data_IF_427720219271
#
_entry.id   IF_427720219271
#
_cell.length_a   1.000
_cell.length_b   1.000
_cell.length_c   1.000
_cell.angle_alpha   90.00
_cell.angle_beta   90.00
_cell.angle_gamma   90.00
#
_symmetry.space_group_name_H-M   'P 1'
#
loop_
_entity.id
_entity.type
_entity.pdbx_description
1 polymer ?
#
# COMPACT_ATOMS: atom_id res chain seq x y z
N UNK A 1 44.56 -2.27 20.42
CA UNK A 1 43.13 -3.41 19.61
C UNK A 1 42.69 -2.40 18.87
N UNK A 2 42.49 -2.91 17.69
CA UNK A 2 42.05 -1.89 16.28
C UNK A 2 40.48 -1.83 16.35
N UNK A 3 39.61 -0.85 16.00
CA UNK A 3 38.31 -0.52 16.28
C UNK A 3 38.27 -1.00 14.76
N UNK A 4 38.43 -2.23 13.77
CA UNK A 4 38.60 -2.66 12.29
C UNK A 4 37.46 -4.15 12.81
N UNK A 5 36.86 -3.97 13.78
CA UNK A 5 35.64 -5.36 13.74
C UNK A 5 34.38 -4.77 13.17
N UNK A 6 34.75 -5.07 11.91
CA UNK A 6 33.13 -5.54 11.01
C UNK A 6 32.09 -4.86 10.91
N UNK A 7 32.26 -3.87 9.54
CA UNK A 7 31.64 -3.43 8.79
C UNK A 7 31.08 -4.59 7.97
N UNK A 8 30.64 -5.85 8.16
CA UNK A 8 29.89 -6.83 7.27
C UNK A 8 29.58 -5.93 6.16
N UNK A 9 30.43 -5.72 5.20
CA UNK A 9 29.98 -5.63 3.54
C UNK A 9 28.85 -6.45 3.02
N UNK A 10 27.60 -5.88 3.56
CA UNK A 10 26.05 -6.02 3.46
C UNK A 10 25.68 -5.59 2.01
N UNK A 11 25.71 -6.67 1.32
CA UNK A 11 25.44 -7.17 -0.26
C UNK A 11 23.93 -6.21 -0.38
N UNK A 12 23.72 -5.85 -1.31
CA UNK A 12 22.35 -5.67 -1.84
C UNK A 12 21.40 -6.89 -2.37
N UNK A 13 20.38 -6.92 -1.28
CA UNK A 13 19.41 -7.96 -1.35
C UNK A 13 18.38 -8.22 -2.52
N UNK A 14 18.96 -8.16 -3.90
CA UNK A 14 18.07 -8.34 -5.22
C UNK A 14 17.03 -9.02 -5.18
N UNK A 15 16.96 -10.11 -4.67
CA UNK A 15 15.73 -11.33 -4.42
C UNK A 15 14.70 -10.48 -3.14
N UNK A 16 14.80 -10.07 -2.45
CA UNK A 16 14.12 -9.75 -1.54
C UNK A 16 13.65 -8.20 -1.95
N UNK A 17 14.24 -6.89 -2.24
CA UNK A 17 13.60 -6.00 -3.11
C UNK A 17 13.08 -5.98 -4.30
N UNK A 18 13.19 -7.05 -4.87
CA UNK A 18 12.11 -7.65 -6.04
C UNK A 18 10.72 -7.83 -5.02
N UNK A 19 10.84 -8.87 -4.28
CA UNK A 19 9.31 -9.31 -3.56
C UNK A 19 8.44 -8.41 -3.10
N UNK A 20 9.64 -7.53 -2.02
CA UNK A 20 9.00 -5.76 -1.34
C UNK A 20 8.50 -5.70 -2.39
N UNK A 21 9.08 -5.12 -3.84
CA UNK A 21 8.53 -4.39 -4.73
C UNK A 21 6.95 -4.95 -5.70
N UNK A 22 7.59 -6.63 -5.83
CA UNK A 22 6.07 -7.10 -6.14
C UNK A 22 4.35 -6.50 -5.22
N UNK A 23 5.09 -7.19 -3.69
CA UNK A 23 4.64 -7.11 -3.07
C UNK A 23 3.83 -5.50 -2.65
N UNK A 24 4.34 -4.01 -2.72
CA UNK A 24 3.74 -2.72 -3.20
C UNK A 24 2.97 -3.05 -4.30
N UNK A 25 3.28 -3.57 -5.39
CA UNK A 25 2.62 -3.43 -6.55
C UNK A 25 1.15 -4.02 -6.51
N UNK A 26 1.09 -5.45 -5.87
CA UNK A 26 -0.16 -5.72 -5.46
C UNK A 26 -1.24 -4.70 -4.77
N UNK A 27 -0.32 -4.58 -3.62
CA UNK A 27 -1.15 -3.30 -2.89
C UNK A 27 -1.53 -2.17 -3.69
N UNK A 28 -0.72 -1.54 -4.49
CA UNK A 28 -0.93 -0.04 -5.51
C UNK A 28 -2.06 -0.87 -6.22
N UNK A 29 -2.11 -1.85 -6.80
CA UNK A 29 -3.06 -2.57 -7.87
C UNK A 29 -4.35 -2.40 -7.13
N UNK A 30 -4.56 -2.65 -5.86
CA UNK A 30 -6.08 -2.86 -5.31
C UNK A 30 -6.24 -1.23 -4.78
N UNK A 31 -5.60 -0.46 -4.56
CA UNK A 31 -5.62 0.93 -3.93
C UNK A 31 -5.90 1.70 -5.35
N UNK A 32 -5.66 1.16 -6.84
CA UNK A 32 -6.34 1.98 -7.88
C UNK A 32 -7.76 1.83 -8.48
N UNK A 33 -8.05 0.66 -7.55
CA UNK A 33 -9.50 0.36 -7.83
C UNK A 33 -10.44 1.37 -7.69
N UNK A 34 -10.46 2.20 -6.46
CA UNK A 34 -11.14 3.22 -6.23
C UNK A 34 -11.60 4.13 -7.24
N UNK A 35 -10.78 4.77 -8.23
CA UNK A 35 -11.14 5.76 -9.05
C UNK A 35 -11.91 4.88 -10.53
N UNK A 36 -11.50 3.85 -10.87
CA UNK A 36 -12.08 3.07 -11.87
C UNK A 36 -13.70 2.64 -11.52
N UNK A 37 -13.95 1.94 -10.07
CA UNK A 37 -14.77 2.17 -9.43
C UNK A 37 -15.61 2.90 -9.38
N UNK A 38 -15.44 4.09 -9.27
CA UNK A 38 -16.42 5.22 -8.73
C UNK A 38 -17.81 5.98 -9.64
N UNK A 39 -17.44 5.75 -10.90
CA UNK A 39 -19.24 6.03 -11.99
C UNK A 39 -19.92 4.66 -11.46
N UNK A 40 -19.49 3.71 -11.38
CA UNK A 40 -20.56 2.78 -10.59
C UNK A 40 -20.94 3.00 -9.28
N UNK A 41 -20.44 3.46 -8.12
CA UNK A 41 -20.30 3.51 -7.05
C UNK A 41 -21.71 4.83 -6.84
N UNK A 42 -21.24 5.86 -7.79
CA UNK A 42 -21.89 6.78 -7.92
C UNK A 42 -23.14 6.30 -8.23
N UNK A 43 -23.46 5.64 -9.49
CA UNK A 43 -24.92 5.34 -9.74
C UNK A 43 -25.24 3.98 -8.39
N UNK A 44 -24.96 3.29 -8.46
CA UNK A 44 -25.44 2.48 -7.46
C UNK A 44 -25.84 2.67 -5.92
N UNK A 45 -25.12 4.11 -5.83
CA UNK A 45 -25.92 4.71 -4.39
C UNK A 45 -26.61 6.07 -4.75
N UNK A 46 -26.53 6.47 -6.04
CA UNK A 46 -27.26 7.60 -6.08
C UNK A 46 -26.65 8.96 -5.41
N UNK A 47 -25.04 8.81 -5.22
CA UNK A 47 -24.47 9.90 -4.80
C UNK A 47 -23.98 10.96 -5.43
N UNK A 48 -24.53 12.45 -4.70
CA UNK A 48 -24.04 13.51 -4.80
C UNK A 48 -22.54 13.49 -5.18
N UNK A 49 -21.94 14.26 -5.74
CA UNK A 49 -20.60 14.34 -6.36
C UNK A 49 -19.14 14.72 -4.85
N UNK A 50 -20.27 15.33 -3.91
CA UNK A 50 -19.75 15.77 -2.61
C UNK A 50 -19.22 14.29 -2.29
N UNK A 51 -20.20 13.73 -1.78
CA UNK A 51 -20.22 11.92 -1.62
C UNK A 51 -19.06 11.28 -2.12
N UNK A 52 -19.08 11.34 -3.64
CA UNK A 52 -18.38 10.72 -4.47
C UNK A 52 -17.35 10.85 -3.98
N UNK A 53 -16.73 12.50 -4.17
CA UNK A 53 -15.36 12.92 -3.51
C UNK A 53 -14.33 12.36 -2.21
N UNK A 54 -15.58 12.26 -1.14
CA UNK A 54 -15.76 11.95 0.07
C UNK A 54 -15.33 10.16 0.14
N UNK A 55 -15.42 9.50 -0.84
CA UNK A 55 -14.83 8.24 -0.98
C UNK A 55 -13.44 7.97 -0.70
N UNK A 56 -13.18 8.89 -1.83
CA UNK A 56 -11.50 9.19 -2.11
C UNK A 56 -10.79 9.55 -0.62
N UNK A 57 -11.66 10.61 0.42
CA UNK A 57 -11.34 11.33 1.30
C UNK A 57 -10.75 9.93 2.36
N UNK A 58 -12.35 8.88 2.26
CA UNK A 58 -11.93 7.71 3.04
C UNK A 58 -10.88 6.92 2.59
N UNK A 59 -10.46 6.90 1.93
CA UNK A 59 -9.43 5.56 1.33
C UNK A 59 -7.77 6.33 1.83
N UNK A 60 -7.99 7.41 1.54
CA UNK A 60 -6.66 8.39 1.93
C UNK A 60 -6.50 9.08 3.14
N UNK A 61 -7.30 9.08 3.89
CA UNK A 61 -7.37 10.01 5.57
C UNK A 61 -7.03 9.56 6.38
N UNK A 62 -6.33 7.73 6.14
CA UNK A 62 -5.92 7.00 6.79
C UNK A 62 -4.47 7.19 7.21
N UNK A 63 -3.96 7.86 6.28
CA UNK A 63 -2.05 8.24 6.01
C UNK A 63 -1.55 9.30 6.93
N UNK A 64 -3.07 9.35 7.46
CA UNK A 64 -2.45 10.77 8.38
C UNK A 64 -2.08 9.69 9.99
N UNK A 65 -1.79 8.59 9.79
CA UNK A 65 -1.91 7.55 11.09
C UNK A 65 0.02 7.29 10.80
N UNK A 66 0.48 7.23 9.51
CA UNK A 66 2.18 6.78 8.76
C UNK A 66 2.69 6.84 10.20
N UNK A 67 3.37 7.72 11.12
CA UNK A 67 3.97 8.08 11.97
C UNK A 67 3.86 7.58 13.16
N UNK A 68 2.03 6.99 13.86
CA UNK A 68 2.00 6.10 15.08
C UNK A 68 2.41 4.82 14.20
N UNK A 69 1.86 4.41 13.18
CA UNK A 69 2.52 3.07 12.49
C UNK A 69 3.80 2.76 12.33
N UNK A 70 4.63 3.62 12.07
CA UNK A 70 5.99 3.65 12.01
C UNK A 70 6.50 3.19 13.24
N UNK A 71 5.87 4.04 14.41
CA UNK A 71 6.51 3.91 15.41
C UNK A 71 5.88 1.95 16.17
N UNK A 72 4.67 2.05 16.12
CA UNK A 72 4.35 0.71 16.45
C UNK A 72 5.29 -0.18 15.95
N UNK A 73 5.58 0.00 14.32
CA UNK A 73 6.27 -1.11 13.23
C UNK A 73 7.62 -0.83 14.33
N UNK A 74 8.31 0.25 14.61
CA UNK A 74 9.40 0.07 15.28
C UNK A 74 9.47 -0.88 16.55
N UNK A 75 8.60 -1.09 17.42
CA UNK A 75 8.31 -1.94 18.38
C UNK A 75 8.13 -3.46 17.97
N UNK A 76 6.90 -3.95 17.33
CA UNK A 76 6.64 -5.17 16.71
C UNK A 76 7.22 -5.79 15.82
N UNK A 77 7.95 -4.78 14.97
CA UNK A 77 8.80 -5.28 13.68
C UNK A 77 8.17 -4.82 12.06
N UNK A 78 8.78 -4.26 11.14
CA UNK A 78 7.95 -3.75 10.30
C UNK A 78 7.43 -4.64 9.29
N UNK A 79 8.04 -6.05 9.22
CA UNK A 79 7.66 -6.71 8.36
C UNK A 79 6.23 -7.47 8.49
N UNK A 80 5.76 -7.74 9.17
CA UNK A 80 4.10 -8.22 9.15
C UNK A 80 3.05 -7.31 8.61
N UNK A 81 3.35 -5.90 8.96
CA UNK A 81 2.61 -4.84 8.25
C UNK A 81 2.60 -4.90 6.69
N UNK A 82 4.52 -5.40 6.17
CA UNK A 82 4.25 -5.32 4.47
C UNK A 82 3.49 -6.48 4.15
N UNK A 83 3.68 -7.93 4.66
CA UNK A 83 3.38 -9.28 4.48
C UNK A 83 1.89 -9.17 4.69
N UNK A 84 1.04 -8.20 5.23
CA UNK A 84 -0.36 -8.47 5.75
C UNK A 84 -1.17 -7.38 4.97
N UNK A 85 -0.90 -6.51 5.34
CA UNK A 85 -1.45 -4.88 4.23
C UNK A 85 -1.85 -5.16 2.70
N UNK A 86 -1.02 -5.77 1.79
CA UNK A 86 -1.34 -6.60 0.72
C UNK A 86 -2.92 -7.57 0.87
N UNK A 87 -2.78 -8.22 1.16
CA UNK A 87 -4.25 -9.04 1.43
C UNK A 87 -5.08 -8.60 2.22
N UNK A 88 -5.08 -7.77 3.26
CA UNK A 88 -6.12 -6.44 3.71
C UNK A 88 -7.17 -5.84 2.54
N UNK A 89 -5.75 -4.72 1.74
CA UNK A 89 -6.34 -4.30 0.68
C UNK A 89 -6.89 -5.05 -0.38
N UNK A 90 -6.60 -6.26 -1.15
CA UNK A 90 -7.27 -7.38 -1.66
C UNK A 90 -8.66 -7.58 -1.18
N UNK A 91 -8.66 -7.62 -0.16
CA UNK A 91 -10.33 -8.09 0.68
C UNK A 91 -11.02 -6.97 0.56
N UNK A 92 -10.36 -5.67 0.88
CA UNK A 92 -11.42 -4.97 1.28
C UNK A 92 -11.97 -4.13 -0.32
N UNK A 93 -11.08 -3.76 -1.09
CA UNK A 93 -11.22 -3.41 -1.97
C UNK A 93 -11.83 -4.11 -2.92
N UNK A 94 -11.72 -5.74 -2.93
CA UNK A 94 -12.86 -6.59 -3.81
C UNK A 94 -14.41 -6.86 -3.10
N UNK A 95 -14.12 -6.50 -1.56
CA UNK A 95 -15.80 -6.10 -1.18
C UNK A 95 -16.20 -4.85 -1.80
N UNK A 96 -15.46 -4.57 -2.48
CA UNK A 96 -16.40 -2.54 -2.30
C UNK A 96 -17.38 -2.50 -3.41
N UNK A 97 -17.46 -3.60 -4.80
CA UNK A 97 -18.27 -3.59 -5.69
C UNK A 97 -19.51 -4.61 -4.86
N UNK A 98 -19.99 -5.38 -3.85
CA UNK A 98 -20.54 -6.21 -3.33
C UNK A 98 -21.26 -5.33 -1.51
N UNK A 99 -20.81 -4.19 -2.02
CA UNK A 99 -20.79 -2.85 -0.79
C UNK A 99 -22.71 -2.96 -0.56
N UNK A 100 -23.36 -3.46 0.33
CA UNK A 100 -24.99 -3.08 0.75
C UNK A 100 -25.09 -1.28 0.68
N UNK A 101 -24.47 -0.63 1.01
CA UNK A 101 -24.25 1.07 1.78
C UNK A 101 -23.42 1.56 1.58
N UNK A 102 -23.66 2.87 1.22
CA UNK A 102 -22.23 3.89 1.14
C UNK A 102 -21.73 3.88 2.41
N UNK A 103 -22.35 3.41 3.55
CA UNK A 103 -21.68 3.74 4.98
C UNK A 103 -20.73 2.31 4.53
N UNK A 104 -20.82 1.36 4.60
CA UNK A 104 -20.50 0.04 4.34
C UNK A 104 -19.23 -0.03 3.52
N UNK A 105 -19.29 1.18 2.19
CA UNK A 105 -18.07 0.78 1.77
C UNK A 105 -17.63 2.43 1.76
N UNK A 106 -17.83 3.49 2.68
CA UNK A 106 -16.74 3.83 3.66
C UNK A 106 -15.97 3.58 4.42
N UNK A 107 -16.55 2.38 5.42
CA UNK A 107 -15.89 1.56 6.27
C UNK A 107 -14.80 0.65 5.53
N UNK A 108 -15.42 0.17 4.47
CA UNK A 108 -14.24 -0.59 3.75
C UNK A 108 -12.86 -0.15 3.14
N UNK A 109 -13.16 1.46 2.51
CA UNK A 109 -12.21 2.18 2.40
C UNK A 109 -11.22 2.89 3.38
N UNK A 110 -12.04 3.08 4.58
CA UNK A 110 -11.07 3.23 5.89
C UNK A 110 -9.92 2.61 6.17
N UNK A 111 -10.67 0.89 6.08
CA UNK A 111 -9.81 -0.41 6.80
C UNK A 111 -8.64 -0.66 5.45
N UNK A 112 -8.94 -0.44 3.98
CA UNK A 112 -8.17 -0.51 2.72
C UNK A 112 -6.97 0.84 3.11
N UNK A 113 -7.92 1.86 3.46
CA UNK A 113 -6.71 3.15 3.62
C UNK A 113 -5.87 3.09 5.13
N UNK A 114 -6.15 2.75 5.88
CA UNK A 114 -5.40 2.32 7.25
C UNK A 114 -3.92 0.75 6.47
N UNK A 115 -4.25 0.34 5.90
CA UNK A 115 -3.92 -1.09 5.22
C UNK A 115 -2.35 -0.18 4.56
N UNK A 116 -3.02 0.67 3.03
CA UNK A 116 -1.89 1.53 2.67
C UNK A 116 -1.09 1.76 4.06
N UNK A 117 -1.69 2.99 4.47
CA UNK A 117 -0.76 3.63 5.55
C UNK A 117 -0.17 2.98 6.29
N UNK A 118 -0.49 1.69 6.38
CA UNK A 118 0.41 0.83 6.85
C UNK A 118 2.06 0.36 5.96
N UNK A 119 1.83 -0.09 4.62
CA UNK A 119 2.93 -0.37 4.07
C UNK A 119 3.99 0.83 3.63
N UNK A 120 2.91 1.81 3.50
CA UNK A 120 3.68 3.33 3.04
C UNK A 120 4.67 3.22 4.21
N UNK A 121 4.09 3.61 5.62
CA UNK A 121 5.36 3.36 7.00
C UNK A 121 6.40 2.94 7.25
N UNK A 122 6.11 1.81 6.72
CA UNK A 122 7.19 0.39 6.93
C UNK A 122 7.68 -0.25 5.92
N UNK A 123 7.50 -0.25 4.31
CA UNK A 123 7.99 -0.63 2.99
C UNK A 123 9.23 0.12 2.83
N UNK A 124 9.52 1.47 2.48
CA UNK A 124 10.38 2.11 2.63
C UNK A 124 11.39 1.90 3.63
N UNK A 125 11.17 1.88 4.68
CA UNK A 125 12.28 1.34 5.80
C UNK A 125 13.02 -0.24 5.12
N UNK A 126 12.03 -1.43 5.01
CA UNK A 126 12.71 -2.11 4.96
C UNK A 126 13.66 -2.22 3.39
N UNK A 127 12.75 -1.28 2.27
CA UNK A 127 13.56 -1.20 1.10
C UNK A 127 15.19 -0.95 1.48
N UNK A 128 15.02 0.07 2.84
CA UNK A 128 16.27 0.63 3.08
C UNK A 128 17.37 -0.38 3.20
N UNK A 129 17.17 -1.13 4.57
CA UNK A 129 17.89 -1.97 4.92
C UNK A 129 17.85 -3.01 4.11
N UNK A 130 17.52 -3.47 2.73
CA UNK A 130 17.67 -4.08 2.08
C UNK A 130 19.09 -3.86 0.94
N UNK A 131 19.07 -2.46 0.77
CA UNK A 131 19.29 -2.15 -0.03
C UNK A 131 20.76 -1.69 0.07
N UNK A 132 21.63 -2.07 1.38
CA UNK A 132 23.12 -1.82 1.66
C UNK A 132 23.47 -0.34 1.31
N UNK A 133 24.53 -0.32 0.34
CA UNK A 133 25.21 0.88 0.22
C UNK A 133 24.57 1.85 -1.06
N UNK A 134 23.45 1.18 -1.87
CA UNK A 134 22.11 1.03 -2.63
C UNK A 134 21.39 1.55 -2.88
N UNK A 135 21.42 2.69 -1.41
CA UNK A 135 19.97 3.40 -1.04
C UNK A 135 19.31 3.35 -2.53
N UNK A 136 19.89 4.46 -3.25
CA UNK A 136 18.69 5.13 -4.22
C UNK A 136 18.43 3.80 -5.07
N UNK A 137 18.57 2.92 -5.68
CA UNK A 137 18.35 1.60 -6.41
C UNK A 137 17.42 0.58 -5.89
N UNK A 138 17.68 0.63 -4.21
CA UNK A 138 16.64 -0.16 -3.80
C UNK A 138 15.07 0.33 -3.28
N UNK A 139 14.94 2.16 -3.53
CA UNK A 139 13.88 2.55 -3.37
C UNK A 139 13.61 2.93 -4.69
N UNK A 140 14.09 3.05 -6.09
CA UNK A 140 14.20 3.09 -7.50
C UNK A 140 12.90 1.82 -7.44
N UNK A 141 13.40 0.60 -6.84
CA UNK A 141 12.51 -0.17 -6.92
C UNK A 141 11.58 -0.62 -6.64
N UNK A 142 11.59 -0.08 -5.00
CA UNK A 142 10.64 0.19 -4.14
C UNK A 142 8.98 1.11 -5.05
N UNK A 143 9.39 2.35 -5.78
CA UNK A 143 8.49 3.67 -6.11
C UNK A 143 8.10 2.36 -7.66
N UNK A 144 9.02 1.74 -8.42
CA UNK A 144 8.48 1.64 -9.51
C UNK A 144 7.54 0.12 -9.57
N UNK A 145 7.38 -0.18 -8.01
CA UNK A 145 6.41 -1.75 -7.68
C UNK A 145 4.92 -0.53 -7.84
N UNK A 146 5.26 0.66 -6.86
CA UNK A 146 3.99 1.27 -6.75
C UNK A 146 3.17 1.68 -8.18
N UNK A 147 3.91 2.78 -8.73
CA UNK A 147 3.58 2.43 -10.65
C UNK A 147 3.58 1.62 -11.23
N UNK A 148 3.79 0.38 -11.49
CA UNK A 148 3.39 -0.61 -11.78
C UNK A 148 1.75 -0.96 -10.87
N UNK A 149 1.66 -1.34 -9.97
CA UNK A 149 0.55 -1.12 -9.31
C UNK A 149 -0.44 -0.43 -9.79
N UNK A 150 -0.14 1.09 -10.07
CA UNK A 150 -1.63 2.02 -9.88
C UNK A 150 -1.71 2.12 -11.51
N UNK A 151 -0.90 1.33 -13.07
CA UNK A 151 -1.16 0.80 -13.81
C UNK A 151 -2.15 -0.21 -13.86
N UNK A 152 -1.86 -1.66 -13.33
CA UNK A 152 -2.55 -2.46 -13.59
C UNK A 152 -3.64 -2.41 -12.71
N UNK A 153 -3.88 -1.33 -11.82
CA UNK A 153 -5.59 -1.92 -10.77
C UNK A 153 -6.51 -1.48 -12.00
N UNK A 154 -6.85 -0.37 -12.81
CA UNK A 154 -7.75 0.06 -13.77
C UNK A 154 -7.85 -1.18 -14.63
N UNK A 155 -6.70 -1.34 -15.07
CA UNK A 155 -6.53 -2.59 -16.06
C UNK A 155 -7.56 -4.07 -15.58
N UNK A 156 -7.23 -4.13 -14.46
CA UNK A 156 -7.72 -5.40 -14.04
C UNK A 156 -9.10 -5.15 -13.67
N UNK A 157 -9.60 -4.39 -12.95
CA UNK A 157 -11.04 -3.97 -12.14
C UNK A 157 -11.54 -4.00 -13.57
N UNK A 158 -11.67 -3.40 -14.58
CA UNK A 158 -11.85 -3.07 -15.48
C UNK A 158 -12.56 -4.46 -16.63
N UNK A 159 -11.37 -5.55 -16.72
CA UNK A 159 -11.17 -6.50 -17.63
C UNK A 159 -11.96 -7.58 -16.77
N UNK A 160 -11.83 -7.83 -15.58
CA UNK A 160 -12.15 -8.73 -14.49
C UNK A 160 -14.12 -8.97 -14.69
#
# INVERSE_FOLDING_TARGET
MTADTIVEDQKFQTDKVAILSAGHSVQDTYQAFLPALLPILIEKFSLMKTEAGLLSVFSSFPSLLQPIIGYLADNVGPRYFVILAPAVSAIMMSLLGVAPTYIVAALLLIVAGISSASIHATGPVIAGRLSAQRLGMGMSFWMMGGEIGRVLGPLVIVSA
#
